data_IF_367437619854
#
_entry.id   IF_367437619854
#
_cell.length_a   1.000
_cell.length_b   1.000
_cell.length_c   1.000
_cell.angle_alpha   90.00
_cell.angle_beta   90.00
_cell.angle_gamma   90.00
#
_symmetry.space_group_name_H-M   'P 1'
#
loop_
_entity.id
_entity.type
_entity.pdbx_description
1 polymer ?
#
# COMPACT_ATOMS: atom_id res chain seq x y z
N UNK A 1 17.76 42.10 45.44
CA UNK A 1 17.73 40.72 45.16
C UNK A 1 16.78 40.38 43.85
N UNK A 2 17.73 40.41 42.83
CA UNK A 2 16.46 39.99 41.31
C UNK A 2 15.97 38.31 41.14
N UNK A 3 14.79 38.31 40.25
CA UNK A 3 14.69 36.71 40.15
C UNK A 3 13.81 35.97 40.24
N UNK A 4 12.20 37.02 39.91
CA UNK A 4 11.22 36.00 39.47
C UNK A 4 10.46 36.33 38.91
N UNK A 5 10.79 36.49 38.01
CA UNK A 5 9.71 36.77 36.16
C UNK A 5 10.23 36.12 34.80
N UNK A 6 10.73 34.56 34.94
CA UNK A 6 11.33 34.26 33.34
C UNK A 6 10.96 32.64 33.41
N UNK A 7 9.63 32.25 34.55
CA UNK A 7 9.58 31.25 34.91
C UNK A 7 8.08 30.90 33.32
N UNK A 8 6.99 31.77 33.71
CA UNK A 8 5.85 31.32 32.04
C UNK A 8 6.47 31.52 30.88
N UNK A 9 7.40 32.03 30.56
CA UNK A 9 7.90 32.25 29.03
C UNK A 9 8.49 30.82 28.27
N UNK A 10 9.58 30.31 28.92
CA UNK A 10 9.70 29.22 28.99
C UNK A 10 8.93 27.84 28.55
N UNK A 11 7.60 27.62 29.20
CA UNK A 11 6.43 26.52 29.10
C UNK A 11 6.02 26.71 27.75
N UNK A 12 5.96 28.46 26.96
CA UNK A 12 5.37 28.38 26.07
C UNK A 12 6.66 27.95 24.75
N UNK A 13 7.68 27.94 24.39
CA UNK A 13 8.25 27.44 23.95
C UNK A 13 8.85 25.81 22.99
N UNK A 14 7.98 25.31 23.96
CA UNK A 14 8.09 23.13 23.57
C UNK A 14 7.02 23.31 22.72
N UNK A 15 5.55 23.98 22.05
CA UNK A 15 4.84 23.83 21.92
C UNK A 15 4.59 24.12 20.13
N UNK A 16 5.69 23.95 19.98
CA UNK A 16 5.65 24.45 18.10
C UNK A 16 6.27 23.14 17.54
N UNK A 17 6.58 22.01 18.44
CA UNK A 17 7.57 20.91 17.91
C UNK A 17 6.24 19.73 16.90
N UNK A 18 5.08 19.91 16.96
CA UNK A 18 3.65 18.65 16.90
C UNK A 18 3.77 19.25 15.38
N UNK A 19 4.91 19.37 14.23
CA UNK A 19 4.79 19.09 12.80
C UNK A 19 3.80 17.74 12.86
N UNK A 20 1.62 17.27 12.70
CA UNK A 20 1.25 16.84 12.76
C UNK A 20 1.96 16.36 11.42
N UNK A 21 2.68 15.04 11.43
CA UNK A 21 2.70 14.13 9.59
C UNK A 21 1.62 13.57 9.28
N UNK A 22 0.77 14.53 8.96
CA UNK A 22 -0.45 13.64 8.28
C UNK A 22 0.44 13.12 7.31
N UNK A 23 0.38 11.28 7.62
CA UNK A 23 1.03 10.31 7.22
C UNK A 23 -0.18 10.15 5.54
N UNK A 24 0.30 10.58 4.72
CA UNK A 24 -0.73 9.97 3.73
C UNK A 24 -0.45 8.21 3.47
N UNK A 25 -1.12 8.04 4.70
CA UNK A 25 -2.02 6.43 4.18
C UNK A 25 -2.14 6.06 2.93
N UNK A 26 -0.91 5.92 1.55
CA UNK A 26 -1.43 5.20 0.19
C UNK A 26 -2.44 4.23 0.51
N UNK A 27 -3.56 4.07 -0.40
CA UNK A 27 -4.11 2.76 -0.26
C UNK A 27 -3.58 1.93 -0.54
N UNK A 28 -4.43 0.44 -0.02
CA UNK A 28 -3.77 -0.97 -0.66
C UNK A 28 -4.57 -1.62 -1.19
N UNK A 29 -3.56 -2.16 -2.36
CA UNK A 29 -4.51 -3.28 -3.16
C UNK A 29 -4.46 -4.59 -2.66
N UNK A 30 -5.30 -5.38 -2.71
CA UNK A 30 -5.68 -7.14 -1.88
C UNK A 30 -5.83 -8.06 -2.89
N UNK A 31 -5.81 -9.31 -2.84
CA UNK A 31 -6.64 -10.40 -3.48
C UNK A 31 -5.56 -11.74 -3.41
N UNK A 32 -6.48 -12.53 -3.53
CA UNK A 32 -5.96 -14.26 -3.14
C UNK A 32 -5.72 -14.25 -4.77
N UNK A 33 -5.15 -15.65 -5.35
CA UNK A 33 -4.75 -16.48 -6.14
C UNK A 33 -5.22 -17.56 -6.03
N UNK A 34 -6.06 -18.91 -6.91
CA UNK A 34 -6.27 -19.89 -7.11
C UNK A 34 -5.91 -20.64 -8.00
N UNK A 35 -4.82 -21.81 -8.68
CA UNK A 35 -4.35 -22.54 -7.19
C UNK A 35 -3.46 -21.53 -6.06
N UNK A 36 -3.14 -21.91 -4.58
CA UNK A 36 -2.81 -20.76 -4.41
C UNK A 36 -1.03 -20.31 -3.95
N UNK A 37 -0.69 -21.95 -4.68
CA UNK A 37 0.92 -22.57 -5.20
C UNK A 37 0.94 -21.93 -6.47
N UNK A 38 0.32 -21.60 -7.79
CA UNK A 38 0.20 -21.40 -8.87
C UNK A 38 0.56 -20.06 -8.85
N UNK A 39 1.13 -18.67 -8.03
CA UNK A 39 1.88 -17.80 -8.12
C UNK A 39 2.78 -17.45 -7.10
N UNK A 40 4.00 -16.99 -7.78
CA UNK A 40 5.22 -16.18 -6.91
C UNK A 40 5.33 -15.06 -6.60
N UNK A 41 4.83 -14.01 -7.58
CA UNK A 41 4.59 -12.29 -7.52
C UNK A 41 3.64 -12.03 -7.58
N UNK A 42 3.18 -10.59 -7.46
CA UNK A 42 2.27 -9.79 -7.51
C UNK A 42 2.84 -8.13 -8.14
N UNK A 43 2.62 -7.58 -9.12
CA UNK A 43 3.22 -6.63 -9.51
C UNK A 43 1.72 -5.53 -9.57
N UNK A 44 1.72 -4.13 -8.89
CA UNK A 44 0.68 -3.60 -8.95
C UNK A 44 1.35 -2.13 -9.89
N UNK A 45 1.66 -2.05 -11.17
CA UNK A 45 2.05 -1.24 -12.42
C UNK A 45 1.00 0.09 -12.54
N UNK A 46 1.54 1.66 -12.32
CA UNK A 46 1.04 2.65 -12.69
C UNK A 46 1.31 3.29 -13.45
N UNK A 47 0.91 4.57 -14.01
CA UNK A 47 1.85 5.60 -14.66
C UNK A 47 2.98 5.81 -14.43
N UNK A 48 3.31 6.06 -12.58
CA UNK A 48 4.48 6.52 -11.89
C UNK A 48 5.29 6.16 -10.86
N UNK A 49 4.38 4.82 -10.96
CA UNK A 49 5.16 3.58 -9.97
C UNK A 49 5.08 2.45 -10.18
N UNK A 50 5.56 1.58 -9.70
CA UNK A 50 5.53 0.10 -9.97
C UNK A 50 5.82 -0.39 -8.06
N UNK A 51 4.66 -1.06 -7.96
CA UNK A 51 4.70 -2.34 -6.65
C UNK A 51 5.33 -3.68 -7.09
N UNK A 52 5.83 -4.28 -5.93
CA UNK A 52 5.72 -5.61 -5.94
C UNK A 52 5.59 -6.28 -5.12
N UNK A 53 4.78 -7.47 -4.80
CA UNK A 53 4.66 -8.38 -3.84
C UNK A 53 4.77 -10.17 -3.97
N UNK A 54 5.46 -10.44 -2.78
CA UNK A 54 5.23 -11.83 -3.01
C UNK A 54 3.84 -12.14 -2.56
N UNK A 55 3.40 -13.21 -3.20
CA UNK A 55 2.08 -14.23 -3.26
C UNK A 55 2.70 -15.07 -2.48
N UNK A 56 1.57 -15.38 -0.96
CA UNK A 56 2.15 -16.37 -0.19
C UNK A 56 0.94 -16.79 0.36
N UNK A 57 0.72 -18.14 0.66
CA UNK A 57 -0.21 -18.78 0.39
C UNK A 57 -1.48 -18.70 -0.62
N UNK A 58 -1.01 -18.17 -1.60
CA UNK A 58 -2.32 -17.65 -2.72
C UNK A 58 -3.03 -16.19 -2.20
N UNK A 59 -2.18 -15.42 -0.75
CA UNK A 59 -2.49 -13.98 -1.16
C UNK A 59 -1.42 -13.10 -1.37
N UNK A 60 -1.63 -11.91 -1.64
CA UNK A 60 -0.92 -10.94 -2.04
C UNK A 60 -1.72 -9.69 -1.57
N UNK A 61 -0.65 -8.70 -1.40
CA UNK A 61 -1.00 -7.28 -0.65
C UNK A 61 -0.19 -6.39 -0.69
N UNK A 62 -0.46 -5.19 -1.34
CA UNK A 62 0.35 -3.69 -1.39
C UNK A 62 -0.01 -2.86 -0.56
N UNK A 63 0.30 -2.41 0.07
CA UNK A 63 0.49 -1.44 1.52
C UNK A 63 1.25 0.05 0.87
N UNK A 64 0.59 1.10 1.41
CA UNK A 64 1.15 2.34 0.53
C UNK A 64 0.83 2.77 -0.72
N UNK A 65 0.04 1.97 -1.50
CA UNK A 65 -0.09 2.20 -3.21
C UNK A 65 -0.61 3.93 -3.18
N UNK A 66 -0.11 4.81 -3.95
CA UNK A 66 -0.39 5.83 -4.17
C UNK A 66 -1.67 5.69 -4.84
N UNK A 67 -2.71 6.90 -4.37
CA UNK A 67 -4.09 7.12 -5.01
C UNK A 67 -3.62 7.03 -6.55
N UNK A 68 -4.52 6.22 -7.42
CA UNK A 68 -4.36 6.09 -8.72
C UNK A 68 -5.29 4.87 -9.73
N UNK A 69 -4.69 4.89 -10.96
CA UNK A 69 -5.25 3.61 -11.56
C UNK A 69 -4.26 2.43 -11.67
N UNK A 70 -3.98 1.34 -11.51
CA UNK A 70 -3.23 0.53 -11.48
C UNK A 70 -3.32 -0.40 -12.53
N UNK A 71 -2.56 -1.34 -12.67
CA UNK A 71 -2.99 -2.99 -13.54
C UNK A 71 -2.07 -3.58 -12.54
N UNK A 72 -3.18 -4.85 -12.19
CA UNK A 72 -2.16 -5.70 -11.42
C UNK A 72 -1.61 -6.89 -12.33
N UNK A 73 -1.00 -7.40 -12.12
CA UNK A 73 -0.24 -8.84 -12.85
C UNK A 73 0.15 -9.69 -11.63
N UNK A 74 -0.66 -10.49 -12.05
CA UNK A 74 -0.34 -12.23 -11.08
C UNK A 74 1.00 -12.99 -12.06
N UNK A 75 2.40 -12.54 -11.30
CA UNK A 75 3.26 -13.81 -11.89
C UNK A 75 3.20 -15.12 -11.83
N UNK A 76 2.77 -16.19 -12.78
CA UNK A 76 2.57 -17.47 -12.36
C UNK A 76 3.29 -18.42 -12.52
N UNK A 77 3.08 -19.41 -11.87
CA UNK A 77 4.19 -20.70 -12.65
C UNK A 77 3.77 -21.49 -13.40
N UNK A 78 4.44 -22.31 -14.36
CA UNK A 78 4.03 -23.12 -15.39
C UNK A 78 3.52 -24.13 -14.45
N UNK A 79 2.29 -24.88 -15.15
CA UNK A 79 1.73 -24.37 -16.61
C UNK A 79 0.72 -23.15 -16.26
N UNK A 80 0.46 -22.68 -15.33
CA UNK A 80 -0.58 -21.77 -15.41
C UNK A 80 0.08 -20.28 -16.14
N UNK A 81 -1.29 -19.78 -17.04
CA UNK A 81 -0.58 -18.22 -17.72
C UNK A 81 -0.80 -17.45 -16.36
N UNK A 82 0.07 -15.74 -16.66
CA UNK A 82 -0.45 -15.17 -15.83
C UNK A 82 -1.11 -14.07 -16.48
N UNK A 83 -2.02 -13.70 -14.94
CA UNK A 83 -2.84 -13.12 -15.22
C UNK A 83 -2.95 -11.03 -14.90
N UNK A 84 -3.43 -10.73 -15.64
CA UNK A 84 -3.31 -9.18 -15.87
C UNK A 84 -5.41 -9.06 -15.56
N UNK A 85 -5.16 -7.57 -14.51
CA UNK A 85 -6.26 -7.25 -13.81
C UNK A 85 -6.21 -5.72 -14.27
N UNK A 86 -6.53 -5.04 -14.82
CA UNK A 86 -6.47 -3.35 -15.46
C UNK A 86 -8.26 -2.51 -14.67
N UNK A 87 -7.85 -1.30 -14.47
CA UNK A 87 -8.25 -0.38 -13.87
C UNK A 87 -8.28 -0.71 -12.64
N UNK A 88 -7.61 -0.81 -12.21
CA UNK A 88 -7.26 -1.46 -10.71
C UNK A 88 -7.95 0.30 -9.52
N UNK A 89 -8.85 0.72 -9.48
CA UNK A 89 -8.70 2.22 -8.82
C UNK A 89 -8.35 2.21 -7.66
N UNK A 90 -6.89 2.97 -6.75
CA UNK A 90 -6.62 3.34 -5.95
C UNK A 90 -7.20 4.29 -4.78
N UNK A 91 -7.62 4.43 -4.01
CA UNK A 91 -8.02 5.75 -3.36
C UNK A 91 -6.98 5.87 -1.62
N UNK A 92 -6.56 7.04 -1.71
CA UNK A 92 -5.89 7.06 -0.38
C UNK A 92 -6.53 6.78 1.17
N UNK A 93 -6.11 5.99 1.77
CA UNK A 93 -6.65 5.36 3.15
C UNK A 93 -7.72 4.01 2.46
N UNK A 94 -7.78 3.55 1.43
CA UNK A 94 -9.09 2.62 1.16
C UNK A 94 -8.39 1.37 0.71
N UNK A 95 -8.78 0.06 1.51
CA UNK A 95 -8.49 -0.64 0.29
C UNK A 95 -9.40 -1.48 -0.27
N UNK A 96 -8.59 -1.58 -1.91
CA UNK A 96 -8.88 -2.09 -2.76
C UNK A 96 -9.10 -4.06 -2.81
N UNK A 97 -10.03 -4.25 -2.45
CA UNK A 97 -9.89 -5.79 -2.99
C UNK A 97 -10.50 -6.45 -4.29
N UNK A 98 -9.35 -7.08 -4.41
CA UNK A 98 -9.62 -7.77 -6.26
C UNK A 98 -10.24 -9.10 -6.12
N UNK A 99 -10.72 -9.79 -5.02
CA UNK A 99 -11.24 -10.97 -4.60
C UNK A 99 -10.40 -12.48 -4.94
N UNK A 100 -10.70 -13.17 -5.53
CA UNK A 100 -10.06 -14.36 -6.13
C UNK A 100 -10.15 -14.52 -7.31
N UNK A 101 -8.68 -14.46 -7.81
CA UNK A 101 -7.95 -14.61 -8.86
C UNK A 101 -7.45 -16.07 -9.46
N UNK A 102 -8.70 -16.30 -10.46
CA UNK A 102 -8.37 -17.93 -11.06
C UNK A 102 -7.57 -17.52 -12.39
N UNK A 103 -6.32 -18.73 -12.10
CA UNK A 103 -5.38 -18.78 -12.48
C UNK A 103 -6.10 -19.98 -13.86
N UNK A 104 -5.63 -19.64 -15.34
CA UNK A 104 -5.89 -20.46 -16.07
C UNK A 104 -4.48 -20.90 -16.75
N UNK A 105 -4.83 -21.99 -16.88
CA UNK A 105 -3.48 -23.14 -17.50
C UNK A 105 -3.48 -22.67 -19.27
#
# INVERSE_FOLDING_TARGET
>A
MKRIKTSMLALAAIAIGTFAFKAIEGGSIGGTVTPGDAATEAWAVSATDTLKTAVTNGAFSFQNAAAGTYTVVIDAKEPYKDATINDVKVEDGKATDLGEIKLSE
#
